data_IF_400885017434
#
_entry.id   IF_400885017434
#
_cell.length_a   1.000
_cell.length_b   1.000
_cell.length_c   1.000
_cell.angle_alpha   90.00
_cell.angle_beta   90.00
_cell.angle_gamma   90.00
#
_symmetry.space_group_name_H-M   'P 1'
#
loop_
_entity.id
_entity.type
_entity.pdbx_description
1 polymer ?
#
# COMPACT_ATOMS: atom_id res chain seq x y z
N UNK A 1 7.58 7.89 -4.33
CA UNK A 1 8.23 6.51 -3.67
C UNK A 1 8.18 6.63 -1.94
N UNK A 2 8.33 5.36 -1.00
CA UNK A 2 8.72 4.72 -0.26
C UNK A 2 9.50 4.46 0.30
N UNK A 3 10.81 4.61 1.12
CA UNK A 3 11.44 4.31 1.34
C UNK A 3 11.57 2.60 2.29
N UNK A 4 10.25 2.51 3.14
CA UNK A 4 10.43 1.62 3.79
C UNK A 4 8.85 1.34 3.90
N UNK A 5 8.19 0.01 4.13
CA UNK A 5 6.84 -0.47 3.86
C UNK A 5 6.45 -1.12 5.09
N UNK A 6 5.77 -1.74 5.93
CA UNK A 6 5.39 -2.36 6.94
C UNK A 6 4.15 -3.52 6.36
N UNK A 7 3.94 -2.85 5.54
CA UNK A 7 2.95 -4.29 4.16
C UNK A 7 4.18 -5.19 3.67
N UNK A 8 3.44 -6.09 3.73
CA UNK A 8 3.97 -7.62 2.95
C UNK A 8 2.86 -7.39 1.72
N UNK A 9 4.16 -7.95 0.88
CA UNK A 9 3.27 -8.20 -1.26
C UNK A 9 2.94 -9.46 -0.60
N UNK A 10 1.84 -9.62 -1.59
CA UNK A 10 1.47 -11.07 -2.65
C UNK A 10 3.01 -11.95 -2.13
N UNK A 11 2.30 -13.34 -2.17
CA UNK A 11 3.60 -13.94 -2.33
C UNK A 11 2.94 -15.77 -1.99
N UNK A 12 3.86 -16.60 -2.94
CA UNK A 12 3.25 -17.98 -2.54
C UNK A 12 2.32 -18.21 -2.77
N UNK A 13 0.89 -17.35 -2.98
CA UNK A 13 -0.61 -17.62 -2.85
C UNK A 13 -1.18 -17.14 -1.60
N UNK A 14 -0.24 -16.36 -0.83
CA UNK A 14 -0.81 -15.26 0.30
C UNK A 14 -1.54 -14.37 -0.19
N UNK A 15 -2.07 -13.69 0.08
CA UNK A 15 -3.12 -12.41 -0.31
C UNK A 15 -2.44 -11.20 0.33
N UNK A 16 -2.10 -10.75 -0.45
CA UNK A 16 -0.91 -9.20 0.06
C UNK A 16 -1.90 -7.99 1.41
N UNK A 17 -1.32 -7.56 2.19
CA UNK A 17 -1.59 -6.59 2.92
C UNK A 17 -2.38 -5.42 2.40
N UNK A 18 -3.43 -5.20 3.51
CA UNK A 18 -4.61 -4.57 3.12
C UNK A 18 -4.54 -3.57 4.67
N UNK A 19 -4.71 -1.78 4.48
CA UNK A 19 -4.91 -0.51 5.34
C UNK A 19 -4.91 0.58 4.59
N UNK A 20 -4.37 1.48 5.05
CA UNK A 20 -4.42 2.49 5.33
C UNK A 20 -2.90 3.21 5.64
N UNK A 21 -2.56 4.12 4.41
CA UNK A 21 -1.34 5.05 4.47
C UNK A 21 -1.64 6.31 4.71
N UNK A 22 -1.47 7.37 5.76
CA UNK A 22 -1.81 8.44 6.16
C UNK A 22 -1.13 9.34 5.91
N UNK A 23 -1.27 10.80 5.53
CA UNK A 23 -0.09 12.00 5.28
C UNK A 23 -0.62 13.11 5.44
N UNK A 24 -0.08 14.22 5.24
CA UNK A 24 -0.27 15.52 5.23
C UNK A 24 -1.84 15.89 4.54
N UNK A 25 -3.15 16.45 5.09
CA UNK A 25 -3.98 16.25 4.04
C UNK A 25 -4.43 14.99 3.22
N UNK A 26 -4.32 13.76 3.07
CA UNK A 26 -4.55 12.93 2.51
C UNK A 26 -4.33 11.63 3.53
N UNK A 27 -5.51 10.37 3.23
CA UNK A 27 -5.76 8.96 3.34
C UNK A 27 -5.97 8.41 1.87
N UNK A 28 -4.75 7.48 1.89
CA UNK A 28 -4.95 6.33 0.89
C UNK A 28 -5.30 5.07 1.37
N UNK A 29 -6.57 4.62 0.70
CA UNK A 29 -6.96 3.40 1.37
C UNK A 29 -6.31 2.26 0.39
N UNK A 30 -5.37 1.61 0.94
CA UNK A 30 -4.48 0.21 0.27
C UNK A 30 -5.53 -0.85 0.10
N UNK A 31 -6.10 -1.45 -0.88
CA UNK A 31 -6.65 -2.89 -0.91
C UNK A 31 -6.18 -3.76 -1.28
N UNK A 32 -5.20 -3.60 -2.08
CA UNK A 32 -3.52 -4.72 -2.33
C UNK A 32 -2.30 -4.24 -2.38
N UNK A 33 -1.25 -4.97 -2.10
CA UNK A 33 -0.03 -5.36 -1.77
C UNK A 33 0.98 -6.10 -2.43
N UNK A 34 1.37 -5.57 -3.61
CA UNK A 34 2.02 -6.58 -4.63
C UNK A 34 3.81 -6.22 -4.47
N UNK A 35 4.12 -7.04 -5.31
CA UNK A 35 5.67 -6.83 -5.93
C UNK A 35 6.29 -6.41 -7.17
N UNK A 36 6.95 -5.28 -7.37
CA UNK A 36 6.91 -5.12 -8.63
C UNK A 36 8.81 -4.90 -9.08
N UNK A 37 9.03 -6.21 -9.29
CA UNK A 37 10.68 -6.38 -9.11
C UNK A 37 11.49 -6.26 -7.58
N UNK A 38 12.14 -4.76 -7.34
CA UNK A 38 12.27 -4.88 -5.78
C UNK A 38 11.64 -4.28 -5.24
N UNK A 39 10.52 -3.10 -5.80
CA UNK A 39 9.58 -2.50 -5.01
C UNK A 39 8.67 -3.18 -4.40
N UNK A 40 7.98 -2.38 -3.51
CA UNK A 40 6.72 -3.09 -3.27
C UNK A 40 5.41 -1.56 -3.55
N UNK A 41 4.41 -2.21 -4.25
CA UNK A 41 3.36 -1.17 -4.62
C UNK A 41 1.84 -1.48 -3.92
N UNK A 42 1.62 -0.21 -3.21
CA UNK A 42 0.54 -0.07 -2.61
C UNK A 42 -0.82 0.13 -4.29
N UNK A 43 -1.78 -0.45 -4.43
CA UNK A 43 -2.46 -0.33 -5.15
C UNK A 43 -4.18 0.20 -3.98
N UNK A 44 -4.52 1.20 -4.51
CA UNK A 44 -5.94 1.64 -3.21
C UNK A 44 -6.22 2.72 -3.83
N UNK A 45 -7.17 3.66 -2.98
CA UNK A 45 -7.84 4.57 -3.58
C UNK A 45 -7.29 5.94 -2.71
N UNK A 46 -7.44 7.14 -3.25
CA UNK A 46 -6.71 8.19 -2.47
C UNK A 46 -8.20 8.85 -2.26
N UNK A 47 -8.58 9.47 -0.97
CA UNK A 47 -9.03 10.27 -0.55
C UNK A 47 -8.64 11.56 0.12
N UNK A 48 -9.03 12.72 -0.09
CA UNK A 48 -8.69 14.02 0.56
C UNK A 48 -8.91 13.90 2.34
N UNK A 49 -8.33 14.81 3.66
CA UNK A 49 -8.76 14.61 4.33
C UNK A 49 -9.30 16.20 4.54
N UNK A 50 -10.74 16.62 4.96
CA UNK A 50 -11.34 17.89 5.08
C UNK A 50 -10.52 18.23 6.15
#
# INVERSE_FOLDING_TARGET
MLDQTPFYAESGGQVGDKGELKGAGFTFAVDDTQKYGQAIGHLGKLSAAL
#
